data_IF_348861280059
#
_entry.id   IF_348861280059
#
_cell.length_a   1.000
_cell.length_b   1.000
_cell.length_c   1.000
_cell.angle_alpha   90.00
_cell.angle_beta   90.00
_cell.angle_gamma   90.00
#
_symmetry.space_group_name_H-M   'P 1'
#
loop_
_entity.id
_entity.type
_entity.pdbx_description
1 polymer ?
#
# COMPACT_ATOMS: atom_id res chain seq x y z
N UNK A 1 -7.96 14.42 6.35
CA UNK A 1 -9.16 13.56 6.70
C UNK A 1 -9.05 12.07 5.48
N UNK A 2 -9.73 10.79 6.25
CA UNK A 2 -9.37 9.29 5.80
C UNK A 2 -10.75 9.36 4.75
N UNK A 3 -10.77 8.84 3.35
CA UNK A 3 -11.30 9.27 2.50
C UNK A 3 -12.35 8.85 2.78
N UNK A 4 -12.56 7.43 3.09
CA UNK A 4 -13.79 6.76 3.06
C UNK A 4 -14.44 6.60 4.55
N UNK A 5 -14.03 7.38 5.67
CA UNK A 5 -14.17 8.14 6.60
C UNK A 5 -14.34 9.86 7.27
N UNK A 6 -14.82 10.34 6.83
CA UNK A 6 -14.88 12.05 6.49
C UNK A 6 -15.00 12.44 8.44
N UNK A 7 -15.19 11.91 9.35
CA UNK A 7 -15.06 12.12 10.60
C UNK A 7 -14.22 11.61 11.28
N UNK A 8 -13.16 10.75 10.00
CA UNK A 8 -11.83 10.14 10.91
C UNK A 8 -10.95 10.86 10.36
N UNK A 9 -9.67 11.61 11.24
CA UNK A 9 -8.19 11.52 10.56
C UNK A 9 -7.12 10.53 11.16
N UNK A 10 -6.52 10.54 9.83
CA UNK A 10 -5.15 9.84 9.99
C UNK A 10 -4.11 11.10 10.49
N UNK A 11 -3.09 11.08 11.35
CA UNK A 11 -2.06 11.57 11.84
C UNK A 11 -0.87 11.07 12.08
N UNK A 12 0.27 11.22 10.92
CA UNK A 12 1.44 10.83 11.60
C UNK A 12 2.23 11.13 12.44
N UNK A 13 3.07 10.59 13.68
CA UNK A 13 3.71 11.39 14.37
C UNK A 13 5.10 10.35 14.84
N UNK A 14 5.42 11.47 15.44
CA UNK A 14 7.18 10.70 16.74
C UNK A 14 7.37 10.51 17.80
N UNK A 15 7.29 8.95 18.08
CA UNK A 15 7.05 8.80 19.18
C UNK A 15 8.20 9.48 20.53
N UNK A 16 7.79 9.57 21.60
CA UNK A 16 8.38 10.37 22.84
C UNK A 16 8.57 9.12 23.82
N UNK A 17 9.52 9.51 24.59
CA UNK A 17 9.96 8.82 26.02
C UNK A 17 9.77 10.05 26.68
N UNK A 18 9.23 10.46 28.00
CA UNK A 18 9.71 11.25 28.95
C UNK A 18 10.51 12.42 28.48
N UNK A 19 9.58 13.09 27.09
CA UNK A 19 9.42 14.38 26.60
C UNK A 19 10.71 14.21 25.20
N UNK A 20 11.05 13.15 25.44
CA UNK A 20 12.53 13.20 24.56
C UNK A 20 12.22 11.90 23.47
N UNK A 21 12.28 12.42 22.08
CA UNK A 21 12.22 11.24 21.24
C UNK A 21 12.95 9.91 21.37
N UNK A 22 11.97 9.25 20.89
CA UNK A 22 12.74 7.73 21.24
C UNK A 22 13.41 7.32 19.75
N UNK A 23 14.89 7.13 20.09
CA UNK A 23 15.96 6.77 19.37
C UNK A 23 15.70 5.32 18.52
N UNK A 24 14.63 4.64 18.79
CA UNK A 24 14.36 3.30 18.29
C UNK A 24 13.00 3.77 17.19
N UNK A 25 12.26 4.95 17.52
CA UNK A 25 11.36 5.32 16.60
C UNK A 25 11.59 5.59 14.58
N UNK A 26 11.04 4.52 14.46
CA UNK A 26 11.36 4.11 12.58
C UNK A 26 11.58 5.79 11.98
N UNK A 27 10.61 6.47 12.25
CA UNK A 27 10.37 8.29 11.42
C UNK A 27 11.38 8.74 12.18
N UNK A 28 11.30 8.64 13.23
CA UNK A 28 12.51 9.55 13.89
C UNK A 28 14.20 9.20 12.97
N UNK A 29 14.42 8.16 13.27
CA UNK A 29 15.62 6.84 12.34
C UNK A 29 15.86 7.69 10.98
N UNK A 30 14.87 7.85 10.48
CA UNK A 30 14.68 8.56 8.70
C UNK A 30 14.84 9.77 8.55
N UNK A 31 14.45 10.70 9.53
CA UNK A 31 14.52 12.22 9.76
C UNK A 31 15.73 12.41 10.02
N UNK A 32 16.45 11.70 10.86
CA UNK A 32 17.78 11.97 11.24
C UNK A 32 18.56 11.04 10.03
N UNK A 33 18.58 10.30 9.05
CA UNK A 33 19.53 10.22 8.38
C UNK A 33 18.74 11.02 7.25
N UNK A 34 17.84 12.02 6.90
CA UNK A 34 17.92 12.28 5.70
C UNK A 34 18.42 13.86 6.46
N UNK A 35 18.64 14.13 7.51
CA UNK A 35 19.54 15.50 8.05
C UNK A 35 20.84 15.15 8.03
N UNK A 36 21.51 13.99 8.04
CA UNK A 36 22.35 14.06 8.17
C UNK A 36 23.20 13.74 6.25
N UNK A 37 22.16 13.63 5.57
CA UNK A 37 22.47 13.39 3.99
C UNK A 37 22.18 14.88 3.55
N UNK A 38 21.10 15.79 3.95
CA UNK A 38 21.20 16.83 3.88
C UNK A 38 22.71 17.94 3.84
N UNK A 39 23.35 17.74 5.32
CA UNK A 39 24.52 18.18 5.56
C UNK A 39 25.79 18.07 4.79
N UNK A 40 25.52 16.60 3.38
CA UNK A 40 26.37 16.23 3.06
C UNK A 40 26.10 16.35 1.33
N UNK A 41 25.11 17.82 1.26
CA UNK A 41 24.16 17.91 0.27
C UNK A 41 23.60 17.14 -0.90
N UNK A 42 23.06 16.13 0.05
CA UNK A 42 22.06 15.34 -0.75
C UNK A 42 20.41 15.42 -0.50
N UNK A 43 19.88 14.89 -1.48
CA UNK A 43 18.36 15.50 -0.85
C UNK A 43 17.64 14.02 -1.76
N UNK A 44 16.79 13.50 -1.09
CA UNK A 44 15.92 12.02 -1.63
C UNK A 44 15.07 12.32 -1.72
N UNK A 45 14.93 12.06 -2.99
CA UNK A 45 13.28 12.03 -3.30
C UNK A 45 13.31 10.46 -3.46
N UNK A 46 11.98 10.00 -3.31
CA UNK A 46 11.50 8.35 -3.49
C UNK A 46 10.58 7.74 -4.13
N UNK A 47 10.17 7.42 -4.52
CA UNK A 47 8.96 6.48 -5.36
C UNK A 47 8.59 4.97 -4.38
N UNK A 48 7.64 4.37 -4.65
CA UNK A 48 7.06 3.15 -4.03
C UNK A 48 6.58 2.18 -4.76
N UNK A 49 6.63 1.21 -5.50
CA UNK A 49 6.19 0.25 -6.27
C UNK A 49 5.44 -0.55 -5.32
N UNK A 50 3.92 -0.53 -4.65
CA UNK A 50 3.78 -1.14 -3.82
C UNK A 50 3.09 -2.21 -4.16
N UNK A 51 3.03 -3.17 -3.77
CA UNK A 51 2.88 -4.74 -4.56
C UNK A 51 1.67 -4.82 -3.58
N UNK A 52 0.71 -5.78 -3.83
CA UNK A 52 0.03 -6.70 -3.08
C UNK A 52 -0.88 -7.55 -3.28
N UNK A 53 -1.55 -8.84 -3.00
CA UNK A 53 -2.52 -9.89 -3.31
C UNK A 53 -3.79 -9.82 -2.70
N UNK A 54 -4.60 -10.39 -3.91
CA UNK A 54 -6.01 -10.63 -3.13
C UNK A 54 -6.04 -11.73 -3.28
N UNK A 55 -6.13 -12.60 -1.74
CA UNK A 55 -6.60 -13.33 -1.75
C UNK A 55 -7.64 -14.58 -1.44
N UNK A 56 -8.53 -14.89 -0.97
CA UNK A 56 -9.58 -15.99 -0.36
C UNK A 56 -8.97 -17.21 0.43
N UNK A 57 -9.18 -17.09 2.03
CA UNK A 57 -8.98 -18.38 2.70
C UNK A 57 -10.45 -19.31 2.63
N UNK A 58 -10.03 -20.72 3.02
CA UNK A 58 -10.59 -21.71 3.29
C UNK A 58 -11.04 -21.68 4.59
N UNK A 59 -12.05 -23.18 5.06
CA UNK A 59 -12.23 -23.35 6.41
C UNK A 59 -10.97 -23.91 7.07
N UNK A 60 -10.00 -24.23 6.66
CA UNK A 60 -8.76 -24.81 7.38
C UNK A 60 -7.54 -24.38 7.16
N UNK A 61 -7.71 -22.53 6.60
CA UNK A 61 -6.52 -21.61 7.18
C UNK A 61 -5.85 -22.12 5.85
N UNK A 62 -6.39 -22.36 4.33
CA UNK A 62 -5.22 -22.20 3.11
C UNK A 62 -5.97 -21.14 2.43
N UNK A 63 -4.90 -20.55 1.59
CA UNK A 63 -5.38 -19.31 0.69
C UNK A 63 -5.39 -19.76 -0.52
N UNK A 64 -5.63 -19.14 -1.60
CA UNK A 64 -5.64 -19.39 -3.10
C UNK A 64 -6.05 -17.72 -3.52
N UNK A 65 -5.84 -17.62 -4.58
CA UNK A 65 -6.32 -16.56 -5.49
C UNK A 65 -7.71 -16.29 -5.15
N UNK A 66 -8.24 -14.91 -5.07
CA UNK A 66 -9.36 -14.48 -4.96
C UNK A 66 -10.08 -14.64 -6.25
N UNK A 67 -9.57 -14.08 -7.83
CA UNK A 67 -10.12 -14.30 -8.95
C UNK A 67 -9.61 -16.00 -9.17
N UNK A 68 -10.34 -16.77 -9.30
CA UNK A 68 -9.92 -18.03 -9.46
C UNK A 68 -10.16 -18.15 -11.10
N UNK A 69 -10.35 -17.07 -11.85
CA UNK A 69 -10.21 -17.47 -13.29
C UNK A 69 -8.48 -16.63 -13.96
N UNK A 70 -7.87 -16.39 -12.71
CA UNK A 70 -6.63 -15.52 -12.83
C UNK A 70 -5.59 -17.21 -12.92
N UNK A 71 -5.45 -17.70 -13.97
CA UNK A 71 -4.40 -19.24 -14.10
C UNK A 71 -3.15 -18.98 -14.51
N UNK A 72 -2.53 -17.72 -15.29
CA UNK A 72 -1.77 -17.74 -15.91
C UNK A 72 -0.29 -17.87 -15.19
N UNK A 73 0.51 -18.98 -15.53
CA UNK A 73 1.71 -19.39 -15.29
C UNK A 73 2.82 -17.85 -14.57
N UNK A 74 2.25 -16.66 -16.07
CA UNK A 74 3.32 -16.06 -15.61
C UNK A 74 2.45 -14.49 -16.08
N UNK A 75 1.34 -14.03 -15.27
CA UNK A 75 0.17 -13.07 -15.25
C UNK A 75 0.50 -11.32 -15.72
N UNK A 76 2.15 -11.62 -15.35
CA UNK A 76 2.27 -10.22 -15.67
C UNK A 76 2.18 -8.97 -16.94
N UNK A 77 1.72 -8.11 -16.38
CA UNK A 77 0.81 -7.24 -17.25
C UNK A 77 -0.48 -8.00 -17.83
N UNK A 78 -0.80 -8.75 -17.66
CA UNK A 78 -2.37 -9.38 -18.10
C UNK A 78 -3.74 -8.52 -17.59
N UNK A 79 -4.14 -7.71 -18.71
CA UNK A 79 -4.92 -7.04 -18.81
C UNK A 79 -6.22 -7.66 -18.55
N UNK A 80 -6.81 -8.81 -18.95
CA UNK A 80 -8.14 -9.60 -18.39
C UNK A 80 -8.10 -9.74 -17.03
N UNK A 81 -6.68 -10.27 -16.49
CA UNK A 81 -7.19 -10.47 -14.77
C UNK A 81 -7.10 -9.42 -13.96
N UNK A 82 -6.44 -8.26 -14.54
CA UNK A 82 -6.63 -6.62 -14.54
C UNK A 82 -8.11 -6.03 -14.10
N UNK A 83 -8.69 -6.12 -15.38
CA UNK A 83 -9.82 -5.71 -15.56
C UNK A 83 -11.12 -6.36 -14.75
N UNK A 84 -11.19 -7.47 -14.57
CA UNK A 84 -11.98 -8.64 -13.78
C UNK A 84 -12.04 -7.95 -11.92
N UNK A 85 -10.20 -7.57 -11.93
CA UNK A 85 -10.72 -6.64 -10.46
C UNK A 85 -10.29 -5.33 -10.03
N UNK A 86 -10.70 -4.74 -11.56
CA UNK A 86 -10.86 -2.97 -11.72
C UNK A 86 -11.30 -2.43 -10.69
N UNK A 87 -12.55 -2.84 -10.25
CA UNK A 87 -12.83 -1.76 -9.07
C UNK A 87 -12.76 -1.70 -7.81
N UNK A 88 -11.85 -2.98 -7.58
CA UNK A 88 -10.92 -2.72 -6.55
C UNK A 88 -10.00 -1.37 -6.62
N UNK A 89 -9.16 -1.94 -7.81
CA UNK A 89 -7.99 -1.06 -8.23
C UNK A 89 -8.84 0.39 -8.11
N UNK A 90 -9.92 0.64 -8.97
CA UNK A 90 -10.32 2.06 -9.30
C UNK A 90 -10.89 2.88 -7.94
N UNK A 91 -11.19 2.19 -6.80
CA UNK A 91 -11.53 2.76 -5.50
C UNK A 91 -10.82 2.92 -4.67
N UNK A 92 -9.27 2.31 -5.02
CA UNK A 92 -7.70 2.53 -4.22
C UNK A 92 -7.44 3.92 -5.00
N UNK A 93 -7.42 4.01 -6.34
CA UNK A 93 -7.00 5.13 -7.10
C UNK A 93 -8.10 6.58 -6.62
N UNK A 94 -9.18 6.37 -6.37
CA UNK A 94 -9.78 7.27 -6.43
C UNK A 94 -9.28 7.97 -4.84
N UNK A 95 -9.34 7.55 -3.99
CA UNK A 95 -8.60 7.69 -2.37
C UNK A 95 -7.21 8.36 -2.60
N UNK A 96 -6.72 7.45 -3.43
CA UNK A 96 -5.15 8.09 -3.63
C UNK A 96 -5.13 9.92 -4.34
N UNK A 97 -6.03 9.73 -5.03
CA UNK A 97 -6.68 11.13 -5.82
C UNK A 97 -6.82 11.99 -5.45
N UNK A 98 -8.21 11.61 -4.04
CA UNK A 98 -8.42 12.54 -3.52
C UNK A 98 -7.56 13.05 -2.18
N UNK A 99 -6.58 12.44 -1.61
CA UNK A 99 -5.70 12.44 -1.08
C UNK A 99 -3.98 13.32 -1.62
N UNK A 100 -4.44 13.69 -2.87
CA UNK A 100 -3.04 14.32 -3.60
C UNK A 100 -2.02 13.41 -3.74
N UNK A 101 -2.01 12.05 -3.91
CA UNK A 101 -0.77 11.40 -4.14
C UNK A 101 -0.66 11.18 -5.80
N UNK A 102 -1.56 11.67 -6.52
CA UNK A 102 -1.06 11.76 -8.07
C UNK A 102 -1.33 10.25 -8.60
N UNK A 103 -1.77 9.36 -8.22
CA UNK A 103 -1.49 7.96 -8.81
C UNK A 103 -1.83 8.03 -10.48
N UNK A 104 -0.39 7.09 -11.04
CA UNK A 104 -0.59 7.08 -12.72
C UNK A 104 -0.04 5.67 -13.31
N UNK A 105 0.01 4.87 -12.62
CA UNK A 105 0.16 3.45 -13.12
C UNK A 105 -0.71 2.41 -12.09
N UNK A 106 -1.33 1.62 -13.06
CA UNK A 106 -2.17 0.11 -12.01
C UNK A 106 -1.90 -1.14 -12.63
N UNK A 107 -0.82 -2.29 -12.67
CA UNK A 107 -0.41 -3.13 -13.26
C UNK A 107 -0.85 -4.52 -12.75
N UNK A 108 -1.26 -5.79 -13.22
CA UNK A 108 -0.80 -6.83 -12.87
C UNK A 108 0.69 -7.39 -12.60
N UNK A 109 0.75 -8.19 -11.74
CA UNK A 109 2.25 -8.53 -11.20
C UNK A 109 2.32 -10.15 -11.61
N UNK A 110 3.72 -10.43 -10.59
CA UNK A 110 4.01 -11.80 -11.58
C UNK A 110 3.20 -13.24 -11.17
N UNK A 111 2.36 -12.64 -10.00
CA UNK A 111 1.44 -13.73 -9.24
C UNK A 111 0.35 -13.63 -9.43
N UNK A 112 -0.53 -14.66 -9.41
CA UNK A 112 -1.83 -14.22 -9.62
C UNK A 112 -2.35 -14.06 -8.76
N UNK A 113 -3.22 -12.91 -8.70
CA UNK A 113 -4.30 -11.66 -7.93
C UNK A 113 -3.17 -11.08 -7.27
N UNK A 114 -1.76 -10.82 -8.01
CA UNK A 114 -0.89 -9.74 -7.44
C UNK A 114 -1.12 -8.47 -7.84
N UNK A 115 -1.41 -6.97 -7.25
CA UNK A 115 -1.15 -6.01 -8.27
C UNK A 115 -0.62 -4.54 -7.37
N UNK A 116 -0.24 -3.98 -8.54
CA UNK A 116 0.45 -2.58 -7.62
C UNK A 116 0.06 -1.61 -8.65
N UNK A 117 0.01 -0.53 -7.97
CA UNK A 117 -0.99 0.92 -7.96
C UNK A 117 0.79 2.11 -7.65
N UNK A 118 1.16 2.66 -8.59
CA UNK A 118 2.03 3.53 -8.79
C UNK A 118 1.42 4.77 -8.05
N UNK A 119 2.05 5.93 -7.54
CA UNK A 119 1.91 7.42 -7.48
C UNK A 119 3.67 7.91 -7.72
N UNK A 120 3.25 9.62 -7.85
CA UNK A 120 4.35 10.38 -8.32
C UNK A 120 4.95 10.30 -7.10
N UNK A 121 6.68 10.16 -6.67
CA UNK A 121 7.46 10.17 -6.23
C UNK A 121 7.28 11.59 -5.22
N UNK A 122 7.81 11.50 -4.10
CA UNK A 122 8.30 12.41 -2.86
C UNK A 122 9.51 12.50 -2.47
N UNK A 123 9.42 13.64 -1.33
CA UNK A 123 10.74 13.59 -0.54
C UNK A 123 10.03 12.18 0.05
N UNK A 124 11.47 11.63 0.80
CA UNK A 124 11.50 10.03 1.80
C UNK A 124 10.62 9.96 2.89
N UNK A 125 10.68 11.29 3.35
CA UNK A 125 9.64 11.08 4.68
C UNK A 125 8.20 11.19 4.67
N UNK A 126 7.46 11.93 3.22
CA UNK A 126 6.53 11.96 2.66
C UNK A 126 5.93 10.64 2.24
N UNK A 127 6.98 10.28 1.47
CA UNK A 127 6.46 8.72 0.63
C UNK A 127 6.98 7.81 1.70
N UNK A 128 7.06 7.47 2.80
CA UNK A 128 7.59 6.75 3.90
C UNK A 128 5.93 6.69 4.86
N UNK A 129 5.76 8.14 5.17
CA UNK A 129 4.27 8.12 5.66
C UNK A 129 2.71 7.87 4.73
N UNK A 130 2.83 8.25 3.05
CA UNK A 130 2.30 7.44 2.20
C UNK A 130 2.03 6.05 2.54
N UNK A 131 3.34 5.86 2.39
CA UNK A 131 3.37 4.47 2.28
C UNK A 131 2.61 3.50 3.20
N UNK A 132 3.12 4.22 4.81
CA UNK A 132 2.18 3.64 6.00
C UNK A 132 1.06 3.64 5.75
N UNK A 133 0.24 4.77 5.19
CA UNK A 133 -1.38 4.88 5.20
C UNK A 133 -1.80 3.87 3.78
N UNK A 134 -0.99 3.96 2.52
CA UNK A 134 -1.78 2.60 1.95
C UNK A 134 -1.98 1.45 2.28
N UNK A 135 -0.28 0.45 3.13
CA UNK A 135 -1.20 -0.08 3.83
C UNK A 135 -2.03 -0.56 4.35
N UNK A 136 -2.63 0.75 5.50
CA UNK A 136 -3.81 0.34 6.43
C UNK A 136 -5.05 0.71 5.49
N UNK A 137 -4.65 1.58 4.36
CA UNK A 137 -6.19 1.68 3.55
C UNK A 137 -6.14 0.69 2.78
N UNK A 138 -5.42 -0.20 1.79
CA UNK A 138 -5.65 -2.02 1.28
C UNK A 138 -5.87 -2.51 2.18
N UNK A 139 -5.61 -2.66 3.41
CA UNK A 139 -6.37 -3.53 4.11
C UNK A 139 -7.42 -3.80 4.72
N UNK A 140 -7.71 -2.00 4.94
CA UNK A 140 -9.25 -1.80 5.52
C UNK A 140 -10.20 -1.76 4.32
N UNK A 141 -9.97 -1.41 3.18
CA UNK A 141 -10.73 -1.11 2.41
C UNK A 141 -11.43 -2.48 1.52
N UNK A 142 -10.15 -3.41 1.45
CA UNK A 142 -10.61 -4.46 0.57
C UNK A 142 -11.38 -5.26 2.10
N UNK A 143 -11.95 -5.72 2.98
CA UNK A 143 -12.91 -5.91 3.84
C UNK A 143 -14.49 -5.15 3.44
N UNK A 144 -14.64 -4.37 2.50
CA UNK A 144 -15.78 -3.52 2.54
C UNK A 144 -15.89 -4.07 0.64
N UNK A 145 -15.33 -3.76 -0.11
CA UNK A 145 -15.04 -3.82 -1.76
C UNK A 145 -15.35 -5.19 -2.20
N UNK A 146 -15.20 -6.70 -1.61
CA UNK A 146 -15.14 -7.79 -2.31
C UNK A 146 -16.82 -8.14 -1.75
N UNK A 147 -17.52 -8.55 -2.95
CA UNK A 147 -18.71 -8.58 -2.43
C UNK A 147 -18.70 -10.24 -1.33
N UNK A 148 -19.10 -11.01 -0.64
CA UNK A 148 -18.79 -11.94 1.10
C UNK A 148 -17.87 -11.79 1.32
N UNK A 149 -17.03 -10.55 1.66
CA UNK A 149 -15.84 -10.26 2.52
C UNK A 149 -16.68 -10.54 4.14
N UNK A 150 -16.76 -12.22 4.55
CA UNK A 150 -17.13 -11.70 5.21
C UNK A 150 -15.83 -11.81 6.14
N UNK A 151 -15.90 -10.74 7.36
CA UNK A 151 -14.91 -10.79 8.37
C UNK A 151 -14.15 -11.82 9.10
N UNK A 152 -13.88 -12.99 8.05
CA UNK A 152 -13.50 -13.84 8.59
C UNK A 152 -11.78 -13.71 9.06
N UNK A 153 -11.47 -14.68 9.27
CA UNK A 153 -9.61 -14.42 9.62
C UNK A 153 -9.10 -15.06 8.57
N UNK A 154 -9.95 -15.72 7.89
CA UNK A 154 -9.73 -16.27 6.18
C UNK A 154 -9.18 -15.36 5.05
N UNK A 155 -9.38 -13.97 5.60
CA UNK A 155 -9.78 -13.41 4.46
C UNK A 155 -8.00 -12.31 4.33
N UNK A 156 -6.91 -12.62 3.80
CA UNK A 156 -5.51 -11.98 4.02
C UNK A 156 -4.93 -11.44 2.63
N UNK A 157 -5.04 -9.85 2.85
CA UNK A 157 -4.07 -9.20 1.91
C UNK A 157 -2.75 -9.11 2.49
N UNK A 158 -1.86 -10.08 1.76
CA UNK A 158 -0.22 -10.05 1.78
C UNK A 158 0.37 -8.81 1.07
N UNK A 159 0.69 -8.14 1.32
CA UNK A 159 1.72 -7.27 0.99
C UNK A 159 2.91 -7.71 0.44
N UNK A 160 3.86 -7.62 -0.34
CA UNK A 160 4.72 -8.20 -0.63
C UNK A 160 5.42 -7.07 -1.77
N UNK A 161 7.06 -7.09 -1.36
CA UNK A 161 7.78 -6.41 -1.93
C UNK A 161 7.82 -4.39 -2.09
N UNK A 162 8.52 -4.13 -1.45
CA UNK A 162 8.83 -2.66 -1.26
C UNK A 162 10.13 -2.46 -2.38
N UNK A 163 10.39 -2.56 -3.62
CA UNK A 163 11.07 -1.67 -4.35
C UNK A 163 10.93 -0.31 -4.45
N UNK A 164 11.95 0.15 -3.64
CA UNK A 164 12.55 1.65 -3.19
C UNK A 164 13.31 2.23 -5.04
N UNK A 165 12.72 2.68 -5.83
CA UNK A 165 13.22 3.27 -6.74
C UNK A 165 13.61 4.57 -6.17
N UNK A 166 15.47 5.13 -6.78
CA UNK A 166 16.18 6.42 -6.19
C UNK A 166 15.42 6.91 -7.22
#
# INVERSE_FOLDING_TARGET
IVPWRKNVAWVTGNVQVNDQPWPYCPRTILQRQLENSKQKGYVFNVGVEAEFMLLKGDENGRYAPWDSLDTLEKPCYDLQSLHRNLDVMMTLIKYMQELGWSPYANDHEDANCQFEINWVYSDALTTADRHTFYKWMVKTKLLYLVPNYTASPANYIMMQNLRAVA
#
